data_IF_385496604681
#
_entry.id   IF_385496604681
#
_cell.length_a   1.000
_cell.length_b   1.000
_cell.length_c   1.000
_cell.angle_alpha   90.00
_cell.angle_beta   90.00
_cell.angle_gamma   90.00
#
_symmetry.space_group_name_H-M   'P 1'
#
loop_
_entity.id
_entity.type
_entity.pdbx_description
1 polymer ?
#
# COMPACT_ATOMS: atom_id res chain seq x y z
N UNK A 1 -8.70 0.26 -23.70
CA UNK A 1 -9.01 -0.33 -22.87
C UNK A 1 -8.94 -0.98 -21.78
N UNK A 2 -7.62 -1.72 -21.59
CA UNK A 2 -7.08 -2.54 -21.03
C UNK A 2 -6.02 -1.27 -19.88
N UNK A 3 -5.96 -0.42 -20.20
CA UNK A 3 -4.98 0.66 -19.56
C UNK A 3 -6.27 1.24 -18.74
N UNK A 4 -7.56 1.66 -18.98
CA UNK A 4 -8.22 2.18 -18.36
C UNK A 4 -8.88 1.56 -16.88
N UNK A 5 -9.18 0.02 -17.87
CA UNK A 5 -9.63 -1.23 -16.63
C UNK A 5 -8.31 -1.09 -15.61
N UNK A 6 -7.03 -1.08 -16.02
CA UNK A 6 -6.62 -1.38 -14.49
C UNK A 6 -6.39 -0.61 -14.15
N UNK A 7 -6.53 1.03 -14.38
CA UNK A 7 -6.40 2.41 -13.44
C UNK A 7 -7.11 1.99 -12.42
N UNK A 8 -8.93 1.46 -12.67
CA UNK A 8 -10.31 1.19 -12.30
C UNK A 8 -9.86 0.40 -11.10
N UNK A 9 -9.38 -0.70 -11.67
CA UNK A 9 -9.23 -1.91 -10.41
C UNK A 9 -7.96 -1.36 -9.28
N UNK A 10 -7.23 -0.86 -9.94
CA UNK A 10 -6.17 -0.35 -9.41
C UNK A 10 -6.49 0.53 -8.13
N UNK A 11 -7.75 2.19 -8.73
CA UNK A 11 -7.62 2.87 -7.51
C UNK A 11 -9.09 1.66 -6.65
N UNK A 12 -9.46 1.08 -6.50
CA UNK A 12 -10.46 0.04 -5.86
C UNK A 12 -9.29 -0.57 -4.95
N UNK A 13 -8.49 -1.16 -5.53
CA UNK A 13 -7.85 -2.23 -4.29
C UNK A 13 -7.09 -1.50 -3.67
N UNK A 14 -6.74 0.36 -3.69
CA UNK A 14 -5.93 1.00 -3.15
C UNK A 14 -6.90 1.65 -1.88
N UNK A 15 -8.51 2.20 -2.64
CA UNK A 15 -9.61 2.20 -1.50
C UNK A 15 -9.60 1.09 -0.54
N UNK A 16 -9.65 -0.07 -1.18
CA UNK A 16 -9.87 -1.28 0.01
C UNK A 16 -8.93 -1.48 0.76
N UNK A 17 -7.86 -1.36 0.82
CA UNK A 17 -6.51 -1.94 1.79
C UNK A 17 -5.64 -0.64 1.92
N UNK A 18 -6.32 0.82 1.71
CA UNK A 18 -5.49 1.90 2.20
C UNK A 18 -5.09 2.15 3.62
N UNK A 19 -6.39 1.94 4.47
CA UNK A 19 -7.01 1.51 5.79
C UNK A 19 -5.99 0.72 6.35
N UNK A 20 -5.59 0.01 5.64
CA UNK A 20 -5.23 -1.39 6.58
C UNK A 20 -3.46 -1.10 6.40
N UNK A 21 -3.28 -0.34 4.84
CA UNK A 21 -1.64 0.20 4.52
C UNK A 21 -1.36 0.87 5.52
N UNK A 22 -2.01 2.07 6.39
CA UNK A 22 -1.76 3.00 7.29
C UNK A 22 -1.92 2.55 8.67
N UNK A 23 -2.42 2.19 9.23
CA UNK A 23 -3.30 1.48 10.46
C UNK A 23 -2.24 0.62 10.99
N UNK A 24 -1.93 -0.70 9.77
CA UNK A 24 -1.17 -1.76 11.00
C UNK A 24 0.35 -0.97 11.42
N UNK A 25 1.21 -0.28 10.68
CA UNK A 25 2.54 0.36 11.16
C UNK A 25 2.61 1.14 11.91
N UNK A 26 1.43 2.22 11.92
CA UNK A 26 1.16 2.91 13.00
C UNK A 26 0.61 2.36 14.25
N UNK A 27 0.30 1.37 14.21
CA UNK A 27 -0.22 0.64 15.82
C UNK A 27 0.70 -0.27 16.20
N UNK A 28 1.81 -0.76 15.32
CA UNK A 28 2.82 -1.37 15.18
C UNK A 28 4.52 -0.28 15.98
N UNK A 29 4.42 1.03 15.52
CA UNK A 29 4.55 1.96 16.41
C UNK A 29 4.86 2.22 17.66
N UNK A 30 3.09 2.49 17.84
CA UNK A 30 2.61 2.96 19.08
C UNK A 30 3.03 1.63 20.29
N UNK A 31 2.98 0.42 19.89
CA UNK A 31 2.59 -0.63 20.73
C UNK A 31 4.24 -0.67 21.01
N UNK A 32 5.70 -1.23 20.16
CA UNK A 32 6.94 -0.90 20.13
C UNK A 32 7.68 -0.07 20.77
N UNK A 33 7.15 1.22 20.62
CA UNK A 33 8.26 2.16 20.86
C UNK A 33 6.34 2.97 22.05
N UNK A 34 6.69 2.80 23.34
CA UNK A 34 5.68 3.35 24.07
C UNK A 34 6.00 5.22 25.02
N UNK A 35 7.33 5.16 24.66
CA UNK A 35 7.93 6.31 25.15
C UNK A 35 8.39 7.44 24.24
N UNK A 36 7.32 8.15 24.40
CA UNK A 36 7.12 9.17 22.52
C UNK A 36 8.19 10.37 23.17
N UNK A 37 9.13 10.33 24.11
CA UNK A 37 10.44 11.36 24.26
C UNK A 37 11.62 10.22 23.22
N UNK A 38 11.45 9.24 22.86
CA UNK A 38 12.68 7.94 22.25
C UNK A 38 12.05 8.08 20.65
N UNK A 39 10.60 8.24 20.24
CA UNK A 39 9.93 7.79 18.95
C UNK A 39 11.01 9.41 18.51
N UNK A 40 11.18 10.52 18.75
CA UNK A 40 11.59 11.36 17.84
C UNK A 40 13.16 11.56 17.17
N UNK A 41 13.89 10.42 18.17
CA UNK A 41 15.09 10.25 17.63
C UNK A 41 15.25 9.05 16.11
N UNK A 42 14.01 8.53 16.33
CA UNK A 42 14.11 7.14 15.72
C UNK A 42 12.90 7.33 14.68
N UNK A 43 12.00 8.24 14.61
CA UNK A 43 10.97 8.67 14.03
C UNK A 43 11.69 8.54 12.39
N UNK A 44 12.79 9.54 12.22
CA UNK A 44 13.01 9.58 10.59
C UNK A 44 13.54 7.84 9.90
N UNK A 45 13.98 7.36 10.77
CA UNK A 45 14.22 5.92 10.67
C UNK A 45 12.66 5.17 10.05
N UNK A 46 12.14 5.29 11.09
CA UNK A 46 10.34 5.12 10.72
C UNK A 46 9.79 5.60 9.57
N UNK A 47 9.82 7.13 9.28
CA UNK A 47 9.29 7.96 8.45
C UNK A 47 10.08 6.85 7.01
N UNK A 48 11.32 6.75 7.18
CA UNK A 48 11.61 6.26 5.90
C UNK A 48 11.33 4.97 5.16
N UNK A 49 10.78 3.98 6.64
CA UNK A 49 10.41 2.58 6.05
C UNK A 49 9.04 2.67 5.97
N UNK A 50 8.69 3.51 6.15
CA UNK A 50 7.23 3.53 6.32
C UNK A 50 6.63 4.10 4.59
N UNK A 51 7.81 5.30 4.17
CA UNK A 51 7.91 5.50 2.35
C UNK A 51 8.27 4.36 2.01
N UNK A 52 9.17 3.83 2.36
CA UNK A 52 9.66 2.49 1.83
C UNK A 52 8.79 1.18 1.12
N UNK A 53 8.04 1.32 2.34
CA UNK A 53 6.91 0.23 2.49
C UNK A 53 6.03 0.89 1.66
N UNK A 54 5.86 1.82 1.58
CA UNK A 54 4.01 2.49 0.57
C UNK A 54 4.88 2.31 -0.42
N UNK A 55 6.13 2.66 -1.16
CA UNK A 55 6.27 2.43 -2.63
C UNK A 55 6.12 1.15 -3.12
N UNK A 56 7.23 0.11 -1.87
CA UNK A 56 6.49 -1.55 -2.36
C UNK A 56 5.15 -1.87 -2.35
N UNK A 57 4.20 -1.78 -1.86
CA UNK A 57 2.95 -1.30 -1.51
C UNK A 57 2.17 -1.20 -2.83
N UNK A 58 2.27 0.22 -2.93
CA UNK A 58 1.67 0.52 -4.33
C UNK A 58 2.39 -0.03 -6.07
N UNK A 59 3.78 -0.48 -5.54
CA UNK A 59 4.17 -1.42 -6.94
C UNK A 59 3.82 -3.09 -6.94
N UNK A 60 3.18 -3.24 -6.04
CA UNK A 60 3.03 -4.75 -5.84
C UNK A 60 1.04 -4.66 -6.01
N UNK A 61 0.44 -3.47 -5.39
CA UNK A 61 -1.03 -3.91 -5.46
C UNK A 61 -0.99 -2.98 -7.90
N UNK A 62 0.18 -2.38 -8.26
CA UNK A 62 -0.23 -2.24 -9.49
C UNK A 62 -0.26 -3.36 -10.13
N UNK A 63 1.11 -3.81 -9.99
CA UNK A 63 1.04 -5.52 -10.71
C UNK A 63 0.01 -6.33 -10.99
N UNK A 64 -0.44 -6.22 -9.25
CA UNK A 64 -2.29 -7.20 -9.65
C UNK A 64 -2.94 -7.07 -9.96
N UNK A 65 -3.49 -4.81 -10.02
CA UNK A 65 -4.33 -4.40 -10.58
C UNK A 65 -4.33 -4.78 -12.83
N UNK A 66 -2.85 -4.96 -12.98
CA UNK A 66 -2.52 -5.38 -14.23
C UNK A 66 -2.89 -6.51 -14.76
N UNK A 67 -2.52 -7.28 -13.64
CA UNK A 67 -3.29 -9.01 -13.51
C UNK A 67 -3.96 -9.31 -13.82
N UNK A 68 -5.23 -8.68 -12.96
CA UNK A 68 -6.57 -8.97 -12.72
C UNK A 68 -7.36 -7.99 -14.18
N UNK A 69 -6.98 -7.11 -14.57
CA UNK A 69 -6.88 -6.30 -15.94
C UNK A 69 -7.34 -7.37 -17.07
N UNK A 70 -5.72 -8.05 -17.39
CA UNK A 70 -5.28 -9.18 -18.26
C UNK A 70 -6.05 -10.17 -17.94
N UNK A 71 -6.54 -11.03 -16.95
CA UNK A 71 -7.41 -11.92 -16.81
C UNK A 71 -8.94 -11.49 -16.72
N UNK A 72 -9.20 -10.72 -16.49
CA UNK A 72 -10.62 -10.01 -17.00
C UNK A 72 -10.99 -9.89 -18.67
N UNK A 73 -9.75 -9.25 -19.47
CA UNK A 73 -9.87 -8.85 -20.89
C UNK A 73 -9.94 -10.37 -21.40
N UNK A 74 -9.24 -11.30 -20.83
CA UNK A 74 -8.84 -12.43 -21.36
C UNK A 74 -10.30 -13.50 -21.33
N UNK A 75 -11.15 -13.12 -20.28
CA UNK A 75 -12.12 -14.16 -19.86
C UNK A 75 -13.56 -13.46 -21.07
N UNK A 76 -13.40 -12.18 -21.49
CA UNK A 76 -14.36 -11.80 -22.22
C UNK A 76 -13.59 -11.71 -24.08
N UNK A 77 -12.90 -12.39 -23.86
CA UNK A 77 -12.22 -12.56 -25.46
C UNK A 77 -13.21 -14.15 -25.77
#
# INVERSE_FOLDING_TARGET
>A
MKGILTVIIFILILSSVGTILFLIPISLLIVLEPNIASIHDIAWYWYIGLALYFIFALKIIFKLSKGASNWICDLFK
#
